data_IF_261028261989
#
_entry.id   IF_261028261989
#
_cell.length_a   1.000
_cell.length_b   1.000
_cell.length_c   1.000
_cell.angle_alpha   90.00
_cell.angle_beta   90.00
_cell.angle_gamma   90.00
#
_symmetry.space_group_name_H-M   'P 1'
#
loop_
_entity.id
_entity.type
_entity.pdbx_description
1 polymer ?
#
# COMPACT_ATOMS: atom_id res chain seq x y z
N UNK A 1 -6.41 -13.95 -27.23
CA UNK A 1 -5.24 -13.08 -26.39
C UNK A 1 -4.49 -12.56 -26.59
N UNK A 2 -3.84 -11.14 -27.13
CA UNK A 2 -2.44 -11.16 -27.34
C UNK A 2 -1.16 -11.88 -26.74
N UNK A 3 -0.57 -12.27 -27.63
CA UNK A 3 1.00 -12.95 -27.10
C UNK A 3 1.50 -12.01 -25.65
N UNK A 4 2.01 -12.83 -24.84
CA UNK A 4 2.87 -12.25 -24.21
C UNK A 4 4.21 -11.70 -25.12
N UNK A 5 4.61 -10.27 -24.03
CA UNK A 5 5.79 -9.73 -24.74
C UNK A 5 7.07 -9.76 -24.23
N UNK A 6 7.84 -10.09 -24.56
CA UNK A 6 9.26 -10.22 -23.69
C UNK A 6 9.62 -8.70 -23.03
N UNK A 7 10.07 -8.81 -21.79
CA UNK A 7 10.81 -7.60 -21.10
C UNK A 7 11.75 -7.08 -21.85
N UNK A 8 12.42 -7.31 -22.54
CA UNK A 8 13.49 -6.82 -23.71
C UNK A 8 12.86 -6.17 -24.83
N UNK A 9 11.70 -6.67 -25.17
CA UNK A 9 11.00 -6.20 -26.09
C UNK A 9 10.63 -5.03 -25.70
N UNK A 10 9.98 -4.85 -24.26
CA UNK A 10 9.02 -3.66 -23.83
C UNK A 10 10.47 -2.49 -23.52
N UNK A 11 11.43 -2.69 -23.10
CA UNK A 11 12.35 -2.04 -23.07
C UNK A 11 12.82 -1.13 -24.20
N UNK A 12 13.44 -2.04 -25.31
CA UNK A 12 13.26 -1.34 -26.37
C UNK A 12 11.93 -0.46 -26.96
N UNK A 13 11.54 -0.85 -26.56
CA UNK A 13 9.95 -0.14 -27.31
C UNK A 13 9.41 1.52 -26.41
N UNK A 14 10.50 1.77 -25.38
CA UNK A 14 9.99 2.64 -24.32
C UNK A 14 10.06 3.92 -24.86
N UNK A 15 10.82 3.80 -25.94
CA UNK A 15 10.79 5.29 -26.92
C UNK A 15 9.52 5.82 -27.23
N UNK A 16 8.67 4.75 -27.79
CA UNK A 16 7.07 4.42 -28.28
C UNK A 16 6.14 4.70 -27.11
N UNK A 17 6.61 4.82 -25.94
CA UNK A 17 5.30 5.13 -24.88
C UNK A 17 4.65 6.55 -24.55
N UNK A 18 4.32 7.39 -26.03
CA UNK A 18 4.12 8.79 -26.29
C UNK A 18 3.10 8.87 -24.90
N UNK A 19 1.93 7.91 -24.03
CA UNK A 19 1.06 8.11 -22.97
C UNK A 19 1.80 8.26 -22.28
N UNK A 20 3.45 7.97 -21.88
CA UNK A 20 4.05 8.62 -20.56
C UNK A 20 4.26 10.17 -20.22
N UNK A 21 4.47 10.67 -21.70
CA UNK A 21 5.13 11.94 -21.73
C UNK A 21 4.00 12.95 -21.49
N UNK A 22 2.60 12.76 -21.77
CA UNK A 22 1.11 12.97 -21.54
C UNK A 22 0.60 13.13 -20.38
N UNK A 23 1.11 12.22 -19.53
CA UNK A 23 1.17 12.11 -17.62
C UNK A 23 1.43 13.54 -17.05
N UNK A 24 1.03 14.33 -16.61
CA UNK A 24 0.64 15.30 -15.58
C UNK A 24 2.57 15.16 -14.91
N UNK A 25 3.49 16.09 -15.02
CA UNK A 25 4.43 15.78 -14.14
C UNK A 25 4.15 16.07 -13.11
N UNK A 26 3.25 16.42 -12.00
CA UNK A 26 3.06 16.66 -10.93
C UNK A 26 1.09 16.61 -10.84
N UNK A 27 0.49 15.64 -9.21
CA UNK A 27 -0.28 15.38 -9.04
C UNK A 27 -0.52 15.17 -7.32
N UNK A 28 -1.26 15.90 -6.85
CA UNK A 28 -1.59 15.66 -5.31
C UNK A 28 -0.27 15.90 -4.21
N UNK A 29 1.01 16.55 -5.10
CA UNK A 29 2.20 16.35 -4.20
C UNK A 29 2.68 15.05 -4.57
N UNK A 30 2.81 14.93 -5.26
CA UNK A 30 3.61 13.44 -6.27
C UNK A 30 4.02 13.93 -7.09
N UNK A 31 5.39 14.22 -7.29
CA UNK A 31 6.36 14.18 -8.69
C UNK A 31 6.04 12.80 -9.37
N UNK A 32 6.32 12.81 -10.66
CA UNK A 32 6.16 11.81 -11.97
C UNK A 32 7.94 11.68 -12.21
N UNK A 33 8.44 10.88 -11.80
CA UNK A 33 9.72 9.95 -12.42
C UNK A 33 9.58 9.25 -13.38
N UNK A 34 10.38 9.30 -14.43
CA UNK A 34 10.59 8.49 -15.72
C UNK A 34 11.43 6.80 -15.24
N UNK A 35 10.50 6.33 -15.88
CA UNK A 35 10.76 4.72 -15.06
C UNK A 35 12.13 4.61 -16.39
N UNK A 36 11.81 2.85 -16.34
CA UNK A 36 13.12 2.08 -17.38
C UNK A 36 14.15 1.61 -15.82
N UNK A 37 13.68 1.25 -15.27
CA UNK A 37 14.44 0.08 -14.54
C UNK A 37 13.70 -1.26 -14.44
N UNK A 38 14.60 -2.27 -14.02
CA UNK A 38 13.97 -3.63 -14.20
C UNK A 38 14.86 -3.96 -12.99
N UNK A 39 13.11 -4.03 -11.55
CA UNK A 39 13.49 -4.43 -10.21
C UNK A 39 12.95 -5.89 -10.17
N UNK A 40 13.80 -7.00 -10.08
CA UNK A 40 13.41 -8.41 -9.93
C UNK A 40 12.40 -8.85 -11.87
N UNK A 41 11.50 -9.21 -11.74
CA UNK A 41 10.95 -9.32 -12.56
C UNK A 41 9.54 -8.53 -13.24
N UNK A 42 10.01 -7.20 -12.59
CA UNK A 42 8.65 -6.44 -12.47
C UNK A 42 9.80 -4.66 -13.19
N UNK A 43 9.29 -4.34 -14.86
CA UNK A 43 10.13 -3.16 -15.18
C UNK A 43 8.93 -2.26 -15.28
N UNK A 44 9.59 -1.03 -14.41
CA UNK A 44 8.87 0.68 -13.99
C UNK A 44 8.69 1.06 -15.26
N UNK A 45 7.85 1.47 -15.66
CA UNK A 45 7.59 2.22 -16.83
C UNK A 45 7.90 3.91 -16.50
N UNK A 46 6.82 4.10 -15.65
CA UNK A 46 7.15 5.46 -14.79
C UNK A 46 6.36 5.17 -13.04
N UNK A 47 6.80 6.17 -12.73
CA UNK A 47 6.44 6.62 -11.06
C UNK A 47 5.91 7.70 -10.66
N UNK A 48 5.01 8.15 -9.95
CA UNK A 48 4.34 8.98 -9.40
C UNK A 48 4.75 8.82 -7.89
N UNK A 49 5.45 9.72 -7.02
CA UNK A 49 6.77 9.57 -5.82
C UNK A 49 6.24 10.66 -5.02
N UNK A 50 5.97 10.76 -4.27
CA UNK A 50 5.90 11.57 -2.79
C UNK A 50 6.91 11.03 -1.58
N UNK A 51 8.28 11.21 -1.89
CA UNK A 51 9.27 10.89 -0.62
C UNK A 51 9.41 11.20 0.87
N UNK A 52 8.79 12.49 1.04
CA UNK A 52 7.82 12.73 2.28
C UNK A 52 7.30 12.05 2.73
N UNK A 53 6.05 11.59 1.94
CA UNK A 53 5.26 10.81 2.80
C UNK A 53 5.27 9.10 2.76
N UNK A 54 6.76 8.86 2.31
CA UNK A 54 6.76 7.17 2.09
C UNK A 54 5.70 6.70 1.27
N UNK A 55 5.17 7.79 -0.18
CA UNK A 55 4.39 6.77 -1.06
C UNK A 55 4.83 6.88 -2.48
N UNK A 56 4.78 5.68 -3.04
CA UNK A 56 4.43 5.77 -4.61
C UNK A 56 3.76 4.89 -5.29
N UNK A 57 3.02 5.61 -6.52
CA UNK A 57 2.49 4.76 -7.62
C UNK A 57 3.60 4.59 -8.81
N UNK A 58 3.82 3.08 -8.88
CA UNK A 58 4.81 2.57 -10.07
C UNK A 58 3.45 1.83 -10.88
N UNK A 59 3.76 2.43 -12.24
CA UNK A 59 3.26 2.25 -13.22
C UNK A 59 4.38 0.64 -14.08
N UNK A 60 3.92 -0.70 -13.69
CA UNK A 60 4.89 -1.83 -13.99
C UNK A 60 4.82 -2.96 -14.98
N UNK A 61 5.50 -3.36 -15.91
CA UNK A 61 5.25 -4.61 -16.54
C UNK A 61 5.72 -5.70 -15.74
N UNK A 62 5.24 -6.80 -15.74
CA UNK A 62 5.33 -7.80 -15.01
C UNK A 62 5.89 -9.46 -15.57
N UNK A 63 7.11 -9.50 -15.29
CA UNK A 63 7.43 -10.76 -16.40
C UNK A 63 6.96 -11.74 -15.89
N UNK A 64 6.27 -12.30 -14.74
CA UNK A 64 5.74 -13.23 -14.36
C UNK A 64 4.36 -14.11 -14.54
N UNK A 65 3.60 -13.04 -14.98
CA UNK A 65 2.32 -12.73 -15.32
C UNK A 65 2.25 -11.95 -17.08
N UNK A 66 2.86 -11.52 -17.13
CA UNK A 66 2.86 -11.07 -18.13
C UNK A 66 2.04 -9.35 -18.56
N UNK A 67 1.89 -8.53 -17.48
CA UNK A 67 0.62 -8.14 -16.94
C UNK A 67 1.35 -6.49 -16.36
N UNK A 68 0.66 -6.05 -17.31
CA UNK A 68 0.88 -4.23 -16.60
C UNK A 68 -0.51 -3.79 -15.94
N UNK A 69 0.20 -3.18 -15.03
CA UNK A 69 -0.44 -3.52 -13.58
C UNK A 69 0.48 -1.92 -12.64
N UNK A 70 -0.57 -0.86 -12.16
CA UNK A 70 -0.34 -0.17 -11.43
C UNK A 70 0.00 -0.66 -9.81
N UNK A 71 1.21 -0.53 -9.24
CA UNK A 71 1.51 -0.63 -8.04
C UNK A 71 1.93 0.55 -7.13
N UNK A 72 0.79 0.43 -5.85
CA UNK A 72 0.99 1.47 -5.10
C UNK A 72 2.16 1.05 -3.49
N UNK A 73 2.73 1.44 -3.50
CA UNK A 73 3.25 1.71 -1.90
C UNK A 73 3.51 2.51 -1.35
N UNK A 74 3.08 1.92 0.18
CA UNK A 74 2.57 3.10 1.31
C UNK A 74 3.58 2.45 2.76
N UNK A 75 4.39 3.21 2.71
CA UNK A 75 5.35 2.41 3.49
C UNK A 75 6.04 1.31 3.12
N UNK A 76 5.77 0.15 4.35
CA UNK A 76 6.65 -0.66 3.95
C UNK A 76 5.26 -1.73 3.16
N UNK A 77 4.02 -1.93 3.07
CA UNK A 77 3.25 -1.96 2.33
C UNK A 77 3.48 -1.53 0.76
N UNK A 78 3.70 -2.89 0.00
CA UNK A 78 3.15 -2.45 -1.16
C UNK A 78 1.76 -4.19 -2.05
N UNK A 79 1.23 -3.47 -3.36
CA UNK A 79 0.28 -3.91 -3.70
C UNK A 79 -0.29 -3.73 -4.72
N UNK A 80 -0.75 -4.25 -5.45
CA UNK A 80 -1.10 -4.58 -7.27
C UNK A 80 -2.88 -3.55 -7.04
N UNK A 81 -2.87 -2.96 -8.25
CA UNK A 81 -4.06 -2.75 -8.18
C UNK A 81 -4.57 -3.30 -9.59
N UNK A 82 -5.38 -4.45 -8.85
CA UNK A 82 -6.09 -5.14 -10.13
C UNK A 82 -7.81 -4.74 -10.69
N UNK A 83 -7.61 -3.75 -10.17
CA UNK A 83 -8.59 -2.73 -11.71
C UNK A 83 -8.38 -2.54 -13.01
N UNK A 84 -7.00 -2.88 -12.59
CA UNK A 84 -6.17 -1.73 -14.15
C UNK A 84 -5.16 -2.90 -14.71
N UNK A 85 -5.48 -4.03 -14.35
CA UNK A 85 -4.52 -5.17 -14.90
C UNK A 85 -4.89 -5.78 -16.09
N UNK A 86 -3.80 -5.42 -17.09
CA UNK A 86 -4.32 -6.33 -18.60
C UNK A 86 -3.09 -6.95 -19.38
N UNK A 87 -2.74 -7.40 -20.46
CA UNK A 87 -2.10 -7.99 -21.03
C UNK A 87 -1.60 -6.95 -22.07
N UNK A 88 -2.62 -5.82 -22.87
CA UNK A 88 -2.81 -4.74 -23.75
C UNK A 88 -2.20 -3.67 -23.50
N UNK A 89 -1.12 -3.40 -24.06
CA UNK A 89 -0.35 -1.97 -23.83
C UNK A 89 -1.32 -0.98 -23.85
N UNK A 90 -1.97 -0.81 -25.35
CA UNK A 90 -3.06 0.27 -25.72
C UNK A 90 -3.70 0.53 -24.76
N UNK A 91 -4.58 -0.67 -23.99
CA UNK A 91 -5.53 -0.91 -22.77
C UNK A 91 -4.73 0.05 -21.90
N UNK A 92 -3.98 -0.34 -21.52
CA UNK A 92 -3.17 0.19 -20.43
C UNK A 92 -3.31 2.00 -20.26
N UNK A 93 -2.83 2.25 -21.48
CA UNK A 93 -2.26 3.26 -21.91
C UNK A 93 -3.65 4.53 -21.41
N UNK A 94 -5.19 3.52 -22.63
CA UNK A 94 -6.11 4.25 -22.14
C UNK A 94 -7.01 4.60 -21.05
N UNK A 95 -6.80 3.37 -20.14
CA UNK A 95 -6.85 3.07 -18.87
C UNK A 95 -6.31 4.12 -17.69
N UNK A 96 -4.69 4.41 -17.87
CA UNK A 96 -3.80 4.91 -17.43
C UNK A 96 -4.23 6.46 -17.42
N UNK A 97 -4.11 7.01 -18.64
CA UNK A 97 -4.91 8.18 -19.02
C UNK A 97 -6.17 8.71 -18.49
N UNK A 98 -6.78 8.05 -18.44
CA UNK A 98 -8.34 8.05 -18.19
C UNK A 98 -8.63 7.65 -16.42
N UNK A 99 -7.61 7.32 -15.56
CA UNK A 99 -7.94 7.00 -14.37
C UNK A 99 -6.09 7.14 -13.31
N UNK A 100 -4.93 8.36 -13.96
CA UNK A 100 -3.84 8.51 -12.73
C UNK A 100 -4.28 9.42 -11.77
N UNK A 101 -4.96 10.55 -12.02
CA UNK A 101 -5.69 11.30 -11.64
C UNK A 101 -5.95 10.77 -9.69
N UNK A 102 -6.89 9.92 -10.08
CA UNK A 102 -7.55 9.36 -9.24
C UNK A 102 -6.83 8.25 -8.47
N UNK A 103 -5.99 7.43 -9.43
CA UNK A 103 -5.20 6.85 -9.01
C UNK A 103 -3.87 7.05 -7.98
N UNK A 104 -3.65 8.29 -8.29
CA UNK A 104 -2.32 9.69 -7.32
C UNK A 104 -3.30 9.45 -6.05
N UNK A 105 -4.63 10.41 -6.12
CA UNK A 105 -5.00 10.83 -4.91
C UNK A 105 -5.29 9.77 -4.07
N UNK A 106 -5.93 8.45 -4.43
CA UNK A 106 -6.28 7.40 -3.75
C UNK A 106 -4.67 6.90 -3.09
N UNK A 107 -3.84 7.24 -3.16
CA UNK A 107 -2.58 6.95 -2.82
C UNK A 107 -1.81 7.96 -1.54
N UNK A 108 -3.07 9.46 -1.35
CA UNK A 108 -2.56 10.80 -1.00
C UNK A 108 -2.42 10.04 0.57
N UNK A 109 -1.48 10.73 1.90
CA UNK A 109 -2.25 10.29 2.95
C UNK A 109 -3.51 10.68 4.03
N UNK A 110 -3.80 11.47 3.04
CA UNK A 110 -5.20 11.99 3.79
C UNK A 110 -6.91 11.32 2.70
N UNK A 111 -6.35 10.56 1.96
CA UNK A 111 -7.08 9.97 1.52
C UNK A 111 -8.02 8.96 2.45
N UNK A 112 -9.17 9.47 1.99
CA UNK A 112 -10.19 8.73 2.95
C UNK A 112 -10.92 7.42 1.73
N UNK A 113 -10.69 6.54 2.28
CA UNK A 113 -11.45 5.26 1.16
C UNK A 113 -12.63 5.23 0.96
N UNK A 114 -13.80 4.47 -0.22
CA UNK A 114 -14.80 4.55 -0.66
C UNK A 114 -15.88 3.86 0.15
N UNK A 115 -14.88 3.04 0.84
CA UNK A 115 -15.45 2.03 1.93
C UNK A 115 -15.91 2.75 3.56
N UNK A 116 -15.57 4.36 2.89
CA UNK A 116 -15.05 5.18 4.58
C UNK A 116 -16.77 5.39 5.11
N UNK A 117 -17.75 5.04 4.17
CA UNK A 117 -19.32 4.80 5.11
C UNK A 117 -19.07 4.18 6.14
N UNK A 118 -18.90 2.60 5.30
CA UNK A 118 -18.74 1.33 6.53
C UNK A 118 -17.28 1.53 7.61
N UNK A 119 -16.76 2.29 7.42
CA UNK A 119 -15.21 2.42 8.40
C UNK A 119 -16.03 3.64 9.74
N UNK A 120 -17.13 4.23 9.03
CA UNK A 120 -17.69 5.22 10.03
C UNK A 120 -18.96 4.44 10.58
N UNK A 121 -19.29 3.44 9.90
CA UNK A 121 -20.84 3.25 10.69
C UNK A 121 -19.84 2.20 11.91
N UNK A 122 -18.63 1.50 11.36
CA UNK A 122 -17.75 0.85 12.66
C UNK A 122 -17.26 1.54 13.76
N UNK A 123 -17.51 2.91 13.85
CA UNK A 123 -16.68 3.71 14.58
C UNK A 123 -14.91 4.24 14.33
N UNK A 124 -14.75 3.48 13.50
CA UNK A 124 -13.03 3.29 13.17
C UNK A 124 -12.70 4.41 12.54
N UNK A 125 -13.20 5.76 12.13
CA UNK A 125 -13.27 6.82 11.55
C UNK A 125 -13.25 7.77 12.75
N UNK A 126 -13.99 7.41 13.47
CA UNK A 126 -13.98 8.62 15.12
C UNK A 126 -13.13 7.43 16.06
N UNK A 127 -12.37 7.10 15.60
CA UNK A 127 -11.57 6.14 16.95
C UNK A 127 -10.48 6.77 17.58
N UNK A 128 -10.49 7.39 18.70
CA UNK A 128 -9.40 8.37 18.92
C UNK A 128 -8.44 6.93 20.09
N UNK A 129 -8.66 6.40 20.46
CA UNK A 129 -7.76 5.16 21.36
C UNK A 129 -6.55 5.03 20.49
N UNK A 130 -6.31 5.13 19.28
CA UNK A 130 -4.93 5.29 18.71
C UNK A 130 -4.19 6.46 19.13
N UNK A 131 -4.64 7.80 19.73
CA UNK A 131 -3.91 8.91 19.42
C UNK A 131 -3.76 8.59 20.99
N UNK A 132 -3.85 7.98 21.77
CA UNK A 132 -3.26 7.70 23.03
C UNK A 132 -1.80 6.80 22.95
N UNK A 133 -1.79 5.56 21.90
CA UNK A 133 -0.64 5.06 21.70
C UNK A 133 0.65 6.02 21.23
N UNK A 134 1.79 5.27 22.19
CA UNK A 134 3.54 5.86 21.49
C UNK A 134 3.40 6.14 19.85
N UNK A 135 3.79 7.95 19.42
CA UNK A 135 4.17 7.80 18.32
C UNK A 135 5.58 7.31 17.59
N UNK A 136 6.18 6.94 18.74
CA UNK A 136 7.20 5.78 18.30
C UNK A 136 7.58 4.59 19.86
N UNK A 137 7.90 3.18 19.26
CA UNK A 137 8.29 2.30 20.08
C UNK A 137 9.47 1.41 19.44
N UNK A 138 10.76 1.10 20.03
CA UNK A 138 11.87 1.47 20.23
C UNK A 138 12.08 2.33 18.24
N UNK A 139 12.22 1.38 17.27
CA UNK A 139 12.82 1.60 16.02
C UNK A 139 11.26 1.90 15.30
N UNK A 140 10.21 1.43 15.78
CA UNK A 140 8.81 1.02 15.10
C UNK A 140 8.37 3.42 15.03
N UNK A 141 7.76 3.60 14.05
CA UNK A 141 6.98 4.53 14.42
C UNK A 141 5.14 4.58 13.57
N UNK A 142 4.62 4.86 14.04
CA UNK A 142 3.40 5.15 13.98
C UNK A 142 3.01 5.37 12.42
N UNK A 143 2.95 4.94 11.47
CA UNK A 143 2.35 5.40 10.12
C UNK A 143 1.42 5.85 9.13
N UNK A 144 0.43 4.97 9.80
CA UNK A 144 -1.42 5.13 9.39
C UNK A 144 -1.91 5.05 10.85
N UNK A 145 -2.59 5.60 10.69
CA UNK A 145 -3.92 5.47 11.76
C UNK A 145 -5.58 5.63 11.34
N UNK A 146 -6.36 5.38 12.13
CA UNK A 146 -7.58 5.14 12.07
C UNK A 146 -8.50 6.41 11.02
N UNK A 147 -8.13 7.49 11.22
CA UNK A 147 -8.39 8.88 10.89
C UNK A 147 -8.35 8.80 9.28
N UNK A 148 -6.74 8.45 9.19
CA UNK A 148 -6.61 8.55 7.91
C UNK A 148 -6.58 6.36 7.03
N UNK A 149 -7.24 5.83 6.82
CA UNK A 149 -7.26 4.27 6.76
C UNK A 149 -6.59 4.65 5.57
N UNK A 150 -6.04 2.87 5.01
CA UNK A 150 -5.52 2.48 3.75
C UNK A 150 -6.57 1.67 3.37
N UNK A 151 -7.54 1.63 1.99
CA UNK A 151 -7.74 0.47 1.47
C UNK A 151 -6.76 -0.54 0.62
N UNK A 152 -6.81 -1.57 1.61
CA UNK A 152 -5.60 -2.61 1.10
C UNK A 152 -6.25 -3.83 0.31
N UNK A 153 -5.53 -5.12 -0.07
CA UNK A 153 -6.12 -5.98 -0.76
C UNK A 153 -7.36 -7.02 -0.15
N UNK A 154 -8.16 -7.69 -0.79
CA UNK A 154 -9.15 -8.83 0.02
C UNK A 154 -10.13 -8.33 1.17
N UNK A 155 -10.65 -7.06 0.56
CA UNK A 155 -11.53 -6.20 1.55
C UNK A 155 -11.29 -5.92 3.11
N UNK A 156 -9.46 -5.90 3.11
CA UNK A 156 -8.85 -5.27 3.79
C UNK A 156 -8.83 -3.90 4.35
N UNK A 157 -9.12 -3.04 5.05
CA UNK A 157 -8.80 -1.65 5.70
C UNK A 157 -7.51 -1.61 6.43
N UNK A 158 -6.30 -1.46 6.50
CA UNK A 158 -5.10 -0.79 7.13
C UNK A 158 -5.66 0.75 8.32
N UNK A 159 -6.11 0.22 9.36
CA UNK A 159 -6.42 0.88 10.37
C UNK A 159 -4.93 1.62 11.45
N UNK A 160 -4.01 0.70 11.30
CA UNK A 160 -3.05 1.14 12.25
C UNK A 160 -1.99 0.08 11.73
N UNK A 161 -0.41 0.96 11.79
CA UNK A 161 0.50 0.78 11.28
C UNK A 161 1.83 1.60 11.66
N UNK A 162 2.41 0.48 12.21
CA UNK A 162 3.66 0.94 12.83
C UNK A 162 5.14 -0.09 12.07
N UNK A 163 5.92 0.71 11.31
CA UNK A 163 7.04 0.38 10.73
C UNK A 163 8.49 0.51 11.33
N UNK A 164 9.28 -0.07 10.98
CA UNK A 164 10.23 -0.11 11.51
C UNK A 164 11.84 -0.16 9.89
N UNK A 165 11.72 1.27 9.25
CA UNK A 165 11.78 1.56 7.55
C UNK A 165 13.07 1.10 7.57
N UNK A 166 13.95 0.62 8.80
CA UNK A 166 15.37 0.22 7.91
C UNK A 166 15.26 -1.12 8.37
N UNK A 167 15.17 -1.61 9.16
CA UNK A 167 14.69 -3.25 9.45
C UNK A 167 13.97 -3.79 8.01
N UNK A 168 12.57 -3.50 7.72
CA UNK A 168 12.29 -3.50 6.83
C UNK A 168 10.99 -4.58 7.84
N UNK A 169 10.74 -4.20 9.15
CA UNK A 169 9.80 -4.96 10.20
C UNK A 169 8.38 -3.36 10.24
N UNK A 170 7.49 -4.57 10.38
CA UNK A 170 5.69 -3.83 10.64
C UNK A 170 5.25 -4.44 10.80
N UNK A 171 4.39 -3.52 11.98
CA UNK A 171 3.00 -4.57 12.40
C UNK A 171 1.82 -3.74 11.62
N UNK A 172 1.21 -4.17 11.07
CA UNK A 172 -0.20 -3.98 10.33
C UNK A 172 -1.42 -4.04 10.93
N UNK A 173 -2.53 -3.68 11.62
CA UNK A 173 -3.73 -3.84 12.23
C UNK A 173 -4.85 -3.39 11.30
N UNK A 174 -5.57 -4.46 10.62
CA UNK A 174 -6.65 -4.31 9.73
C UNK A 174 -7.88 -4.63 9.95
N UNK A 175 -9.05 -4.03 9.41
CA UNK A 175 -10.33 -4.41 9.60
C UNK A 175 -10.65 -5.12 8.02
N UNK A 176 -11.35 -6.03 8.66
CA UNK A 176 -11.83 -7.13 7.25
C UNK A 176 -13.35 -6.85 6.89
N UNK A 177 -13.44 -6.27 5.73
CA UNK A 177 -15.11 -5.66 5.81
C UNK A 177 -15.68 -6.52 5.42
N UNK A 178 -15.67 -7.83 4.99
CA UNK A 178 -16.55 -9.05 4.89
C UNK A 178 -16.75 -9.86 6.27
N UNK A 179 -15.79 -10.36 6.84
CA UNK A 179 -15.81 -11.30 8.28
C UNK A 179 -16.20 -10.17 9.14
N UNK A 180 -16.18 -8.73 8.82
CA UNK A 180 -16.43 -7.72 9.87
C UNK A 180 -15.22 -7.66 11.25
N UNK A 181 -14.53 -8.04 10.68
CA UNK A 181 -13.39 -8.62 12.05
C UNK A 181 -11.84 -7.47 12.06
N UNK A 182 -11.44 -6.87 13.04
CA UNK A 182 -10.09 -7.04 13.15
C UNK A 182 -9.27 -8.39 13.45
N UNK A 183 -8.32 -8.06 12.85
CA UNK A 183 -6.83 -8.83 12.73
C UNK A 183 -5.35 -8.13 12.20
N UNK A 184 -4.35 -8.73 12.54
CA UNK A 184 -3.06 -8.15 12.52
C UNK A 184 -2.67 -9.03 11.50
N UNK A 185 -1.37 -8.65 11.28
CA UNK A 185 -0.45 -8.87 10.16
C UNK A 185 1.14 -8.21 10.21
N UNK A 186 2.05 -8.92 10.73
CA UNK A 186 3.33 -8.73 10.69
C UNK A 186 4.42 -8.73 9.22
N UNK A 187 5.64 -7.86 9.35
CA UNK A 187 6.68 -8.13 8.24
C UNK A 187 7.72 -8.24 9.07
N UNK A 188 8.34 -9.41 8.98
CA UNK A 188 9.67 -9.62 9.65
C UNK A 188 10.92 -9.54 8.19
N UNK A 189 11.97 -8.72 8.19
CA UNK A 189 12.51 -8.14 7.10
C UNK A 189 11.82 -8.63 5.37
N UNK A 190 10.89 -7.90 5.34
CA UNK A 190 9.92 -8.06 4.32
C UNK A 190 8.55 -8.86 4.09
N UNK A 191 9.52 -9.82 4.73
CA UNK A 191 8.01 -11.59 5.11
C UNK A 191 7.24 -11.04 5.66
N UNK A 192 5.90 -11.70 5.29
CA UNK A 192 4.60 -11.31 5.46
C UNK A 192 4.46 -12.10 6.98
N UNK A 193 4.19 -12.17 8.04
CA UNK A 193 3.35 -13.41 8.28
C UNK A 193 2.11 -12.91 9.06
N UNK A 194 0.95 -14.12 9.46
CA UNK A 194 0.01 -13.89 9.70
C UNK A 194 0.32 -13.79 11.22
N UNK A 195 -0.36 -12.98 12.56
CA UNK A 195 -0.50 -13.45 13.60
C UNK A 195 -2.07 -13.05 14.56
N UNK A 196 -2.27 -13.32 15.31
CA UNK A 196 -3.62 -13.40 16.53
C UNK A 196 -3.21 -12.79 17.68
N UNK A 197 -2.27 -12.29 17.66
CA UNK A 197 -2.67 -11.52 18.75
C UNK A 197 -3.28 -10.05 19.51
N UNK A 198 -3.96 -9.95 18.26
CA UNK A 198 -4.69 -8.23 18.22
C UNK A 198 -6.18 -9.04 17.25
N UNK A 199 -6.13 -10.13 17.23
CA UNK A 199 -7.55 -10.77 16.59
C UNK A 199 -8.82 -9.98 17.72
N UNK A 200 -9.90 -9.68 17.38
CA UNK A 200 -10.59 -8.89 17.67
C UNK A 200 -12.25 -8.79 16.77
N UNK A 201 -12.98 -9.06 17.29
CA UNK A 201 -14.57 -8.87 16.86
C UNK A 201 -15.55 -7.39 16.95
N UNK A 202 -14.49 -6.53 17.81
CA UNK A 202 -15.22 -4.70 18.47
C UNK A 202 -13.90 -4.20 19.01
N UNK A 203 -14.37 -3.07 18.64
CA UNK A 203 -13.19 -2.35 18.52
C UNK A 203 -12.38 -1.80 20.07
N UNK A 204 -13.43 -1.95 21.18
CA UNK A 204 -13.23 -2.03 22.79
C UNK A 204 -12.49 -2.92 22.74
N UNK A 205 -12.67 -4.47 22.22
CA UNK A 205 -11.55 -5.71 22.31
C UNK A 205 -10.24 -4.62 21.95
N UNK A 206 -10.23 -5.07 20.93
CA UNK A 206 -9.18 -4.58 20.08
C UNK A 206 -7.86 -3.36 20.74
N UNK A 207 -8.90 -2.59 21.69
CA UNK A 207 -8.02 -0.91 22.18
C UNK A 207 -7.69 -2.36 23.61
N UNK A 208 -8.32 -3.25 24.49
CA UNK A 208 -8.06 -4.01 25.45
C UNK A 208 -6.51 -4.06 25.10
N UNK A 209 -6.58 -5.16 23.58
CA UNK A 209 -5.17 -5.80 23.22
C UNK A 209 -3.83 -5.20 22.74
N UNK A 210 -4.43 -3.96 22.60
CA UNK A 210 -3.73 -2.97 21.85
C UNK A 210 -2.86 -2.14 23.08
N UNK A 211 -3.39 -2.04 24.13
CA UNK A 211 -3.10 -1.43 25.04
C UNK A 211 -2.38 -1.88 26.13
N UNK A 212 -2.58 -3.40 26.24
CA UNK A 212 -1.59 -4.49 26.72
C UNK A 212 -0.51 -4.93 26.35
N UNK A 213 -0.53 -5.36 24.69
CA UNK A 213 0.12 -6.21 23.84
C UNK A 213 1.30 -5.45 23.33
N UNK A 214 0.71 -4.10 22.08
CA UNK A 214 1.54 -3.49 21.37
C UNK A 214 2.89 -2.97 21.49
N UNK A 215 3.32 -2.45 23.04
CA UNK A 215 4.38 -2.15 23.02
C UNK A 215 5.80 -3.50 23.37
N UNK A 216 5.07 -4.38 24.08
CA UNK A 216 5.84 -5.49 24.50
C UNK A 216 6.15 -6.36 22.83
N UNK A 217 4.72 -6.11 21.80
CA UNK A 217 5.15 -6.75 20.66
C UNK A 217 6.02 -6.21 19.44
N UNK A 218 6.10 -4.79 19.90
CA UNK A 218 7.19 -4.09 18.56
C UNK A 218 8.45 -4.49 19.66
N UNK A 219 8.90 -4.21 20.57
CA UNK A 219 9.94 -4.65 21.34
C UNK A 219 10.67 -5.39 20.92
N UNK A 220 9.51 -6.65 21.19
CA UNK A 220 9.96 -8.18 20.65
C UNK A 220 10.36 -8.66 19.24
N UNK A 221 9.41 -7.74 18.20
CA UNK A 221 8.91 -8.15 16.62
C UNK A 221 10.57 -7.11 16.31
N UNK A 222 11.40 -6.04 16.58
CA UNK A 222 12.27 -5.50 16.88
C UNK A 222 13.85 -6.51 17.13
N UNK A 223 13.61 -7.00 17.92
CA UNK A 223 14.95 -7.68 18.62
C UNK A 223 14.98 -9.17 17.84
N UNK A 224 13.86 -9.79 17.26
CA UNK A 224 13.74 -11.17 16.56
C UNK A 224 14.07 -11.13 14.85
N UNK A 225 14.28 -9.27 14.64
CA UNK A 225 14.84 -9.05 13.25
C UNK A 225 16.43 -8.40 13.38
N UNK A 226 16.96 -9.06 14.27
CA UNK A 226 18.61 -8.71 14.44
C UNK A 226 19.49 -9.97 13.73
#
# INVERSE_FOLDING_TARGET
MPKPEDIEVIIKRRPDWEFLQELPKELHGFSFEEGGQLKGHEFVLGSYVNEEARRRLELIYTKETFDYVPVRQVGLLRFRDFRYITRDKNVFAEWITGAIDRLVEETVPTYIPRSGHLLKDKGILDWHFPDTLPERVGNFVKFIGPQHPLDFINNATVILDYADFDAGNELVVMFNRVRNEFYAENKIHMIPNTIHEFDAKKLENLEVLLAERLEPYLLDLGNNGK
#
